data_IF_862972897760
#
_entry.id   IF_862972897760
#
_cell.length_a   1.000
_cell.length_b   1.000
_cell.length_c   1.000
_cell.angle_alpha   90.00
_cell.angle_beta   90.00
_cell.angle_gamma   90.00
#
_symmetry.space_group_name_H-M   'P 1'
#
loop_
_entity.id
_entity.type
_entity.pdbx_description
1 polymer ?
#
# COMPACT_ATOMS: atom_id res chain seq x y z
N UNK A 1 -5.50 -2.46 -5.44
CA UNK A 1 -4.23 -2.06 -5.49
C UNK A 1 -3.26 -3.68 -5.78
N UNK A 2 -2.94 -4.53 -4.77
CA UNK A 2 -2.31 -5.18 -4.66
C UNK A 2 -1.68 -5.73 -5.87
N UNK A 3 -2.84 -6.43 -6.57
CA UNK A 3 -2.70 -6.73 -8.23
C UNK A 3 -1.50 -6.12 -9.28
N UNK A 4 -1.68 -4.34 -8.84
CA UNK A 4 -1.08 -3.45 -9.61
C UNK A 4 0.28 -3.30 -9.10
N UNK A 5 0.62 -3.82 -7.67
CA UNK A 5 2.31 -4.04 -7.49
C UNK A 5 2.81 -5.23 -7.87
N UNK A 6 1.85 -6.30 -7.69
CA UNK A 6 2.98 -7.45 -8.41
C UNK A 6 2.65 -7.71 -9.85
N UNK A 7 1.68 -7.01 -11.22
CA UNK A 7 2.21 -6.74 -12.42
C UNK A 7 3.65 -6.16 -12.42
N UNK A 8 3.64 -5.16 -11.45
CA UNK A 8 5.00 -4.22 -11.84
C UNK A 8 6.20 -4.64 -11.54
N UNK A 9 6.60 -5.21 -10.37
CA UNK A 9 7.19 -6.09 -9.49
C UNK A 9 7.76 -7.59 -10.35
N UNK A 10 7.38 -8.15 -10.88
CA UNK A 10 7.56 -9.32 -11.51
C UNK A 10 8.39 -9.09 -13.19
N UNK A 11 9.48 -9.82 -13.07
CA UNK A 11 10.27 -9.79 -14.41
C UNK A 11 9.19 -10.66 -15.04
N UNK A 12 9.26 -10.53 -16.18
CA UNK A 12 8.16 -10.75 -17.12
C UNK A 12 8.66 -12.01 -17.48
N UNK A 13 8.45 -13.24 -16.57
CA UNK A 13 8.64 -14.92 -17.84
C UNK A 13 7.64 -14.76 -18.09
N UNK A 14 7.51 -14.83 -19.63
CA UNK A 14 6.37 -15.90 -20.45
C UNK A 14 6.11 -16.97 -19.84
N UNK A 15 4.61 -17.19 -19.29
CA UNK A 15 3.97 -18.90 -19.29
C UNK A 15 2.38 -18.17 -19.46
N UNK A 16 1.82 -19.61 -20.21
CA UNK A 16 1.01 -19.48 -20.76
C UNK A 16 -0.34 -19.41 -19.69
N UNK A 17 -0.28 -18.40 -18.46
CA UNK A 17 -1.57 -18.58 -17.53
C UNK A 17 -2.27 -17.56 -17.63
N UNK A 18 -3.27 -17.49 -17.95
CA UNK A 18 -4.33 -16.40 -18.01
C UNK A 18 -4.97 -15.83 -16.80
N UNK A 19 -4.52 -15.10 -16.61
CA UNK A 19 -4.84 -13.81 -15.35
C UNK A 19 -6.18 -13.81 -15.54
N UNK A 20 -7.01 -14.33 -14.43
CA UNK A 20 -8.68 -14.18 -13.86
C UNK A 20 -8.92 -12.79 -13.12
N UNK A 21 -7.64 -12.01 -12.96
CA UNK A 21 -7.92 -10.79 -12.40
C UNK A 21 -9.07 -9.60 -13.24
N UNK A 22 -10.04 -9.29 -12.79
CA UNK A 22 -10.80 -8.17 -13.71
C UNK A 22 -10.67 -7.06 -13.01
N UNK A 23 -10.55 -5.80 -13.34
CA UNK A 23 -10.44 -4.57 -12.93
C UNK A 23 -12.03 -4.45 -12.16
N UNK A 24 -12.49 -3.75 -10.93
CA UNK A 24 -14.09 -3.71 -10.40
C UNK A 24 -14.46 -2.19 -11.02
N UNK A 25 -15.96 -2.27 -11.87
CA UNK A 25 -16.84 -1.63 -12.13
C UNK A 25 -17.51 -0.79 -10.95
N UNK A 26 -17.59 0.49 -11.69
CA UNK A 26 -17.24 1.45 -12.59
C UNK A 26 -15.58 1.48 -12.61
N UNK A 27 -14.74 1.67 -13.27
CA UNK A 27 -13.46 1.85 -13.34
C UNK A 27 -13.05 3.34 -14.55
N UNK A 28 -12.43 4.19 -14.52
CA UNK A 28 -11.64 4.94 -15.41
C UNK A 28 -10.57 4.37 -16.42
N UNK A 29 -10.43 4.69 -17.30
CA UNK A 29 -8.70 4.57 -18.25
C UNK A 29 -7.86 5.66 -17.67
N UNK A 30 -7.03 5.65 -17.30
CA UNK A 30 -5.77 6.72 -17.39
C UNK A 30 -4.45 6.47 -17.82
N UNK A 31 -4.29 7.77 -18.83
CA UNK A 31 -3.16 7.43 -19.42
C UNK A 31 -1.17 7.50 -19.17
N UNK A 32 -1.61 7.54 -17.53
CA UNK A 32 -0.15 7.62 -17.29
C UNK A 32 -0.25 7.03 -15.74
N UNK A 33 0.26 6.78 -15.21
CA UNK A 33 0.58 5.71 -13.55
C UNK A 33 1.81 6.01 -13.16
N UNK A 34 2.46 6.58 -11.96
CA UNK A 34 3.33 6.60 -11.26
C UNK A 34 3.23 5.31 -10.51
N UNK A 35 4.52 4.50 -10.07
CA UNK A 35 4.48 3.61 -9.22
C UNK A 35 6.12 3.48 -8.87
N UNK A 36 6.56 4.04 -7.37
CA UNK A 36 7.16 3.98 -6.59
C UNK A 36 7.40 2.94 -5.36
N UNK A 37 8.27 2.06 -5.79
CA UNK A 37 8.67 0.85 -4.97
C UNK A 37 10.21 1.03 -3.58
N UNK A 38 10.48 1.48 -2.64
CA UNK A 38 11.39 1.80 -1.56
C UNK A 38 11.31 0.52 -0.75
N UNK A 39 12.39 -0.48 -1.08
CA UNK A 39 12.47 -1.67 0.26
C UNK A 39 14.00 -1.70 0.83
N UNK A 40 14.02 -1.72 2.20
CA UNK A 40 15.01 -1.69 2.91
C UNK A 40 14.33 -1.90 4.63
N UNK A 41 15.23 -1.26 5.25
CA UNK A 41 14.72 -1.02 6.68
C UNK A 41 14.33 0.89 6.54
N UNK A 42 13.15 1.10 6.76
CA UNK A 42 12.70 2.20 6.87
C UNK A 42 11.80 2.58 7.96
N UNK A 43 12.75 3.48 8.70
CA UNK A 43 12.11 4.27 9.88
C UNK A 43 10.98 4.75 10.16
N UNK A 44 9.85 5.03 10.69
CA UNK A 44 8.51 5.44 10.52
C UNK A 44 8.58 6.92 10.54
N UNK A 45 9.73 7.71 11.22
CA UNK A 45 9.95 9.14 10.64
C UNK A 45 10.30 9.73 8.95
N UNK A 46 10.66 8.70 8.51
CA UNK A 46 10.53 8.77 7.40
C UNK A 46 9.47 8.11 6.22
N UNK A 47 8.73 7.54 6.94
CA UNK A 47 7.45 7.13 6.53
C UNK A 47 6.28 8.74 6.61
N UNK A 48 6.43 9.50 7.56
CA UNK A 48 5.56 10.23 8.40
C UNK A 48 6.40 11.94 7.17
N UNK A 49 7.79 12.17 6.87
CA UNK A 49 7.87 12.78 6.20
C UNK A 49 7.17 12.35 4.49
N UNK A 50 7.29 11.36 3.80
CA UNK A 50 6.86 10.87 3.05
C UNK A 50 5.22 10.99 2.69
N UNK A 51 4.71 10.62 3.48
CA UNK A 51 3.04 11.30 3.51
C UNK A 51 2.87 12.49 3.88
N UNK A 52 4.24 13.74 4.52
CA UNK A 52 3.53 15.25 4.29
C UNK A 52 3.56 15.30 3.01
N UNK A 53 4.73 14.87 1.91
CA UNK A 53 5.20 15.35 0.99
C UNK A 53 3.97 15.04 -0.03
N UNK A 54 3.51 13.77 0.06
CA UNK A 54 2.65 13.32 -0.41
C UNK A 54 1.39 14.26 -0.23
N UNK A 55 0.61 14.36 0.72
CA UNK A 55 -0.10 15.94 1.16
C UNK A 55 0.12 16.92 0.35
N UNK A 56 1.28 17.76 0.39
CA UNK A 56 1.52 18.70 -0.21
C UNK A 56 1.47 18.81 -1.46
N UNK A 57 1.26 17.59 -2.43
CA UNK A 57 1.08 17.27 -3.90
C UNK A 57 -0.63 17.67 -4.28
N UNK A 58 -1.45 17.80 -3.18
CA UNK A 58 -2.46 18.21 -3.64
C UNK A 58 -2.88 19.58 -3.25
N UNK A 59 -1.87 20.40 -2.73
CA UNK A 59 -2.18 21.45 -2.52
C UNK A 59 -2.07 22.71 -3.67
N UNK A 60 -1.56 22.13 -4.93
CA UNK A 60 -1.39 22.70 -6.41
C UNK A 60 -2.44 21.75 -7.08
N UNK A 61 -2.89 22.87 -8.05
CA UNK A 61 -3.95 21.99 -9.59
C UNK A 61 -3.45 20.74 -9.72
N UNK A 62 -3.37 19.73 -9.76
CA UNK A 62 -3.26 18.46 -10.07
C UNK A 62 -4.27 17.56 -10.87
N UNK A 63 -3.92 16.74 -11.31
CA UNK A 63 -4.67 15.52 -12.57
C UNK A 63 -5.54 14.75 -11.66
N UNK A 64 -4.65 14.12 -10.81
CA UNK A 64 -5.04 13.26 -9.89
C UNK A 64 -6.01 13.22 -9.03
N UNK A 65 -7.07 12.25 -8.95
CA UNK A 65 -8.46 12.63 -7.87
C UNK A 65 -8.09 12.10 -6.61
N UNK A 66 -6.99 11.38 -6.68
CA UNK A 66 -6.77 10.55 -5.35
C UNK A 66 -5.07 9.80 -5.82
N UNK A 67 -4.68 9.13 -4.55
CA UNK A 67 -2.97 8.99 -4.65
C UNK A 67 -2.85 7.89 -4.02
N UNK A 68 -2.20 6.92 -3.43
CA UNK A 68 -2.01 6.06 -2.60
C UNK A 68 -0.86 5.75 -2.11
N UNK A 69 -0.80 5.65 -0.54
CA UNK A 69 0.66 5.38 -0.12
C UNK A 69 0.69 3.62 0.93
N UNK A 70 1.24 2.96 0.37
CA UNK A 70 1.15 1.55 0.91
C UNK A 70 2.42 1.50 1.67
N UNK A 71 2.70 0.82 2.99
CA UNK A 71 3.80 0.22 3.63
C UNK A 71 3.83 -0.93 4.14
N UNK A 72 4.77 -1.92 3.60
CA UNK A 72 4.18 -2.76 4.02
C UNK A 72 5.72 -3.12 5.08
N UNK A 73 4.82 -3.84 6.27
CA UNK A 73 5.92 -4.18 7.22
C UNK A 73 7.04 -5.61 6.75
N UNK A 74 7.42 -5.79 8.05
CA UNK A 74 8.73 -6.87 7.56
C UNK A 74 7.57 -8.61 8.50
N UNK A 75 7.60 -9.31 7.68
CA UNK A 75 6.82 -10.51 7.85
C UNK A 75 7.20 -11.47 9.38
N UNK A 76 8.65 -11.18 9.67
CA UNK A 76 9.60 -11.95 10.84
C UNK A 76 9.54 -11.00 11.75
N UNK A 77 8.95 -9.65 11.65
CA UNK A 77 8.50 -8.97 12.99
C UNK A 77 7.96 -9.94 14.49
N UNK A 78 8.68 -9.54 15.66
CA UNK A 78 7.86 -10.72 16.77
C UNK A 78 6.99 -9.86 17.05
N UNK A 79 7.00 -8.42 16.92
CA UNK A 79 5.48 -7.72 17.63
C UNK A 79 5.24 -6.61 16.75
N UNK A 80 3.90 -6.31 17.08
CA UNK A 80 3.16 -5.41 15.57
C UNK A 80 2.93 -4.15 15.99
N UNK A 81 1.88 -3.96 15.72
CA UNK A 81 1.09 -2.81 16.08
C UNK A 81 0.79 -2.33 17.95
N UNK A 82 0.87 -1.31 18.39
CA UNK A 82 0.89 -1.19 20.22
C UNK A 82 1.88 -1.90 20.69
N UNK A 83 2.75 -2.43 20.36
CA UNK A 83 3.75 -3.96 21.47
C UNK A 83 2.81 -4.94 21.44
N UNK A 84 1.73 -5.25 20.24
CA UNK A 84 1.27 -6.48 20.11
C UNK A 84 1.86 -7.51 19.95
N UNK A 85 2.23 -9.00 20.43
CA UNK A 85 2.64 -10.10 19.70
C UNK A 85 2.29 -10.19 18.57
N UNK A 86 3.09 -10.26 17.42
CA UNK A 86 2.66 -10.98 16.03
C UNK A 86 2.96 -12.08 15.61
N UNK A 87 1.87 -12.54 15.18
CA UNK A 87 1.51 -14.27 14.71
C UNK A 87 2.55 -14.17 14.03
N UNK A 88 3.55 -13.87 13.86
CA UNK A 88 4.92 -14.43 13.18
C UNK A 88 5.18 -15.37 12.18
N UNK A 89 4.57 -16.51 13.35
CA UNK A 89 4.80 -18.04 13.25
C UNK A 89 3.58 -18.31 11.69
N UNK A 90 2.46 -17.77 11.55
CA UNK A 90 1.15 -17.85 10.80
C UNK A 90 1.52 -17.04 9.70
N UNK A 91 2.35 -16.98 9.25
CA UNK A 91 2.16 -15.35 8.11
C UNK A 91 1.81 -14.25 8.22
N UNK A 92 2.37 -13.26 9.39
CA UNK A 92 1.81 -12.25 10.01
C UNK A 92 2.13 -10.94 9.18
N UNK A 93 1.52 -10.36 8.12
CA UNK A 93 1.68 -9.33 7.39
C UNK A 93 1.35 -7.94 7.75
N UNK A 94 1.81 -7.41 8.44
CA UNK A 94 1.46 -6.08 8.68
C UNK A 94 1.72 -5.10 7.36
N UNK A 95 0.39 -4.70 7.00
CA UNK A 95 0.10 -3.74 5.86
C UNK A 95 -0.72 -2.37 6.35
N UNK A 96 -0.50 -1.39 6.21
CA UNK A 96 -1.63 -0.43 5.90
C UNK A 96 -1.34 0.30 4.23
N UNK A 97 -2.63 0.96 3.91
CA UNK A 97 -2.47 1.72 2.82
C UNK A 97 -3.30 2.79 3.21
N UNK A 98 -2.80 3.85 2.65
CA UNK A 98 -3.43 5.46 2.59
C UNK A 98 -4.26 5.79 1.42
N UNK A 99 -5.61 5.77 1.35
CA UNK A 99 -6.15 5.95 -0.52
C UNK A 99 -6.18 7.87 -0.04
N UNK A 100 -5.49 8.64 -0.45
CA UNK A 100 -5.72 10.40 -0.14
C UNK A 100 -6.22 10.69 -1.29
N UNK A 101 -7.69 11.19 -0.79
CA UNK A 101 -8.20 12.40 -2.18
C UNK A 101 -8.08 13.87 -2.19
N UNK A 102 -8.14 14.14 -3.06
CA UNK A 102 -7.45 15.96 -3.46
C UNK A 102 -8.06 16.63 -2.45
N UNK A 103 -9.37 16.30 -1.64
CA UNK A 103 -9.75 17.43 -0.39
C UNK A 103 -8.80 16.94 0.99
N UNK A 104 -7.92 16.29 0.95
CA UNK A 104 -7.06 16.03 1.81
C UNK A 104 -7.48 14.98 3.16
N UNK A 105 -9.15 14.33 2.90
CA UNK A 105 -9.54 13.33 3.41
C UNK A 105 -8.84 11.96 2.54
N UNK A 106 -8.90 10.95 3.54
CA UNK A 106 -8.16 9.68 3.39
C UNK A 106 -8.79 8.45 4.00
N UNK A 107 -8.83 7.06 3.21
CA UNK A 107 -8.97 6.05 3.82
C UNK A 107 -8.06 5.09 4.44
N UNK A 108 -7.92 4.89 5.30
CA UNK A 108 -7.04 3.57 6.31
C UNK A 108 -7.65 2.56 6.05
N UNK A 109 -6.43 2.04 5.04
CA UNK A 109 -7.21 0.07 5.25
C UNK A 109 -5.84 -0.16 6.11
N UNK A 110 -5.78 -1.08 6.63
CA UNK A 110 -5.15 -1.97 7.27
C UNK A 110 -5.24 -3.63 7.33
N UNK A 111 -4.51 -4.43 7.05
CA UNK A 111 -4.58 -5.35 6.60
C UNK A 111 -3.71 -6.23 7.76
N UNK A 112 -4.43 -7.24 8.36
CA UNK A 112 -3.80 -7.62 9.75
C UNK A 112 -3.61 -9.24 9.65
N UNK A 113 -2.83 -10.15 10.26
CA UNK A 113 -2.81 -11.22 9.90
C UNK A 113 -4.05 -11.85 10.57
N UNK A 114 -4.37 -13.26 10.44
CA UNK A 114 -5.60 -14.11 11.18
C UNK A 114 -5.26 -14.41 12.75
N UNK A 115 -4.39 -14.26 13.46
CA UNK A 115 -4.12 -14.12 15.00
C UNK A 115 -3.53 -13.07 15.32
N UNK A 116 -3.81 -11.44 14.98
CA UNK A 116 -2.88 -10.29 15.20
C UNK A 116 -4.42 -9.21 15.31
N UNK A 117 -4.29 -8.31 16.29
CA UNK A 117 -5.13 -7.38 16.51
C UNK A 117 -4.97 -6.26 15.90
N UNK A 118 -6.43 -5.93 15.62
CA UNK A 118 -6.44 -4.24 14.67
C UNK A 118 -6.58 -3.34 15.83
N UNK A 119 -5.30 -2.15 15.65
CA UNK A 119 -5.85 -1.07 16.40
C UNK A 119 -7.07 0.06 15.68
N UNK A 120 -7.60 0.54 16.58
CA UNK A 120 -8.47 1.79 16.02
C UNK A 120 -7.85 3.01 14.94
#
# INVERSE_FOLDING_TARGET
>A
IGALFVFFSRDNKSSSFLSTYSCPQPSTVVEKAFLCTITGFIIPEKIIELLEQLCCYFGEPNLASWQTFTVRGFADSPVSWRESEHGFHKGGENLYNLVIFRTLDYWLQMAVGAADDCPP
#
